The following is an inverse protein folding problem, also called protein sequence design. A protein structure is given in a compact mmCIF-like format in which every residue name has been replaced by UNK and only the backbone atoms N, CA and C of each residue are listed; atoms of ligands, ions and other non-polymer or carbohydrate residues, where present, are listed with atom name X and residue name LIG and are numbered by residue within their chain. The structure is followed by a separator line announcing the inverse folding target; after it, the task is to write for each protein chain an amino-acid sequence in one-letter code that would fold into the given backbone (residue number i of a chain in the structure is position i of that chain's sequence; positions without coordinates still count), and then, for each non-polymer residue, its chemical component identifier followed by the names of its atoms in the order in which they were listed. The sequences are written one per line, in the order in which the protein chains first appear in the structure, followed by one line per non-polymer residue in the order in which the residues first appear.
data_IF_627897540629
#
_entry.id   IF_627897540629
#
_cell.length_a   1.000
_cell.length_b   1.000
_cell.length_c   1.000
_cell.angle_alpha   90.00
_cell.angle_beta   90.00
_cell.angle_gamma   90.00
#
_symmetry.space_group_name_H-M   'P 1'
#
loop_
_entity.id
_entity.type
_entity.pdbx_description
1 polymer ?
#
# COMPACT_ATOMS: atom_id res chain seq x y z
N UNK A 1 -6.54 -14.17 -16.69
CA UNK A 1 -5.69 -15.39 -16.59
C UNK A 1 -4.47 -15.19 -15.50
N UNK A 2 -4.12 -16.44 -14.44
CA UNK A 2 -3.64 -16.26 -13.45
C UNK A 2 -1.99 -16.45 -14.07
N UNK A 3 -0.79 -15.66 -13.29
CA UNK A 3 0.42 -15.55 -13.02
C UNK A 3 1.06 -16.59 -13.77
N UNK A 4 0.44 -18.15 -12.77
CA UNK A 4 0.78 -19.43 -13.56
C UNK A 4 0.53 -19.92 -14.95
N UNK A 5 -0.40 -19.53 -15.45
CA UNK A 5 -1.19 -19.60 -16.83
C UNK A 5 -0.69 -18.47 -17.88
N UNK A 6 -0.03 -17.65 -17.14
CA UNK A 6 0.22 -16.86 -18.45
C UNK A 6 1.49 -17.07 -18.32
N UNK A 7 2.82 -17.73 -17.98
CA UNK A 7 4.04 -17.77 -17.69
C UNK A 7 4.20 -19.59 -17.89
N UNK A 8 3.30 -20.12 -18.31
CA UNK A 8 3.58 -21.83 -18.58
C UNK A 8 3.16 -22.24 -17.07
N UNK A 9 3.03 -23.18 -16.37
CA UNK A 9 2.75 -23.79 -15.12
C UNK A 9 4.28 -24.84 -14.93
N UNK A 10 4.51 -25.34 -15.85
CA UNK A 10 6.05 -25.71 -16.03
C UNK A 10 7.13 -24.55 -15.48
N UNK A 11 7.08 -23.40 -16.42
CA UNK A 11 8.23 -22.59 -15.69
C UNK A 11 8.01 -22.22 -14.36
N UNK A 12 6.76 -21.90 -13.55
CA UNK A 12 6.49 -22.10 -12.26
C UNK A 12 6.51 -22.60 -11.02
N UNK A 13 7.33 -22.75 -10.03
CA UNK A 13 6.96 -23.72 -8.96
C UNK A 13 5.89 -22.43 -7.79
N UNK A 14 4.69 -22.78 -7.43
CA UNK A 14 3.74 -22.59 -6.83
C UNK A 14 4.03 -22.77 -4.54
N UNK A 15 4.86 -22.13 -3.87
CA UNK A 15 4.94 -22.12 -2.93
C UNK A 15 3.88 -21.28 -1.99
N UNK A 16 3.10 -22.34 -1.56
CA UNK A 16 1.65 -21.93 -0.88
C UNK A 16 2.21 -21.45 0.87
N UNK A 17 2.00 -20.44 0.87
CA UNK A 17 1.77 -19.96 2.57
C UNK A 17 1.02 -19.92 3.55
N UNK A 18 0.53 -20.27 4.22
CA UNK A 18 -0.26 -19.87 5.50
C UNK A 18 -0.65 -18.19 5.85
N UNK A 19 -1.67 -17.45 5.10
CA UNK A 19 -2.18 -16.50 5.59
C UNK A 19 -1.67 -15.77 6.60
N UNK A 20 -0.68 -14.89 6.27
CA UNK A 20 -0.31 -13.94 7.62
C UNK A 20 1.20 -14.96 8.38
N UNK A 21 1.65 -15.07 7.67
CA UNK A 21 2.67 -16.60 8.03
C UNK A 21 4.37 -15.95 7.15
N UNK A 22 3.74 -14.75 6.04
CA UNK A 22 5.15 -14.91 5.23
C UNK A 22 6.54 -13.87 5.93
N UNK A 23 6.08 -13.03 7.11
CA UNK A 23 7.66 -12.90 7.59
C UNK A 23 7.86 -13.68 8.76
N UNK A 24 7.44 -15.17 9.30
CA UNK A 24 8.35 -15.99 9.60
C UNK A 24 9.06 -17.03 8.08
N UNK A 25 8.53 -17.27 7.03
CA UNK A 25 9.01 -17.73 6.04
C UNK A 25 10.51 -16.66 5.55
N UNK A 26 10.27 -15.13 5.78
CA UNK A 26 11.36 -14.69 5.53
C UNK A 26 12.34 -14.38 6.24
N UNK A 27 12.28 -14.39 7.32
CA UNK A 27 12.89 -15.08 8.39
C UNK A 27 13.78 -16.45 8.32
N UNK A 28 13.35 -17.17 8.12
CA UNK A 28 13.74 -18.49 7.75
C UNK A 28 14.87 -18.46 6.76
N UNK A 29 14.25 -17.75 5.57
CA UNK A 29 15.44 -17.96 4.38
C UNK A 29 16.63 -17.08 4.97
N UNK A 30 16.23 -16.05 5.76
CA UNK A 30 17.38 -15.03 5.69
C UNK A 30 18.70 -15.94 7.10
N UNK A 31 17.46 -16.94 7.86
CA UNK A 31 18.46 -17.58 8.86
C UNK A 31 19.09 -18.79 7.96
N UNK A 32 18.88 -19.21 6.79
CA UNK A 32 19.36 -20.26 6.10
C UNK A 32 20.57 -19.84 5.54
N UNK A 33 20.31 -18.67 4.97
CA UNK A 33 21.54 -17.74 3.88
C UNK A 33 22.89 -16.73 5.17
N UNK A 34 22.30 -16.96 6.22
CA UNK A 34 22.98 -16.72 7.34
C UNK A 34 23.86 -18.21 7.69
N UNK A 35 23.14 -18.94 8.24
CA UNK A 35 23.96 -19.98 8.89
C UNK A 35 25.00 -21.13 7.62
N UNK A 36 24.35 -20.77 6.44
CA UNK A 36 25.17 -21.66 5.54
C UNK A 36 26.07 -20.67 5.21
N UNK A 37 26.51 -19.64 5.78
CA UNK A 37 27.00 -18.55 5.44
C UNK A 37 26.98 -17.75 3.73
N UNK A 38 26.07 -17.73 2.70
CA UNK A 38 25.38 -17.70 1.48
C UNK A 38 25.24 -15.67 1.95
N UNK A 39 25.23 -15.25 2.71
CA UNK A 39 25.07 -13.80 2.96
C UNK A 39 25.79 -13.11 1.93
N UNK A 40 25.69 -11.66 1.03
CA UNK A 40 26.86 -10.72 1.41
C UNK A 40 27.33 -9.82 2.16
N UNK A 41 28.33 -10.23 2.80
CA UNK A 41 29.36 -9.59 3.85
C UNK A 41 29.86 -7.91 3.21
N UNK A 42 29.85 -7.97 2.20
CA UNK A 42 30.17 -6.96 1.99
C UNK A 42 29.47 -5.99 1.84
N UNK A 43 28.08 -6.21 0.96
CA UNK A 43 27.25 -5.54 0.83
C UNK A 43 26.53 -5.28 2.22
N UNK A 44 26.42 -6.15 2.76
CA UNK A 44 26.28 -5.46 4.32
C UNK A 44 26.93 -4.73 4.92
N UNK A 45 28.13 -4.95 5.19
CA UNK A 45 29.39 -3.84 5.63
C UNK A 45 29.38 -2.53 5.44
N UNK A 46 29.59 -2.41 4.03
CA UNK A 46 29.30 -1.24 3.50
C UNK A 46 27.66 -0.32 3.12
N UNK A 47 27.02 -0.74 3.03
CA UNK A 47 25.61 -0.07 2.81
C UNK A 47 24.47 -0.53 3.52
N UNK A 48 24.70 -0.93 5.16
CA UNK A 48 23.55 -1.30 5.94
C UNK A 48 24.00 -1.11 6.88
N UNK A 49 23.61 -0.85 8.02
CA UNK A 49 23.59 -0.33 9.00
C UNK A 49 22.48 -1.25 10.21
N UNK A 50 22.89 -1.82 11.30
CA UNK A 50 22.04 -2.60 12.36
C UNK A 50 21.77 -3.91 12.00
N UNK A 51 22.80 -4.58 11.47
CA UNK A 51 22.59 -6.07 11.18
C UNK A 51 23.26 -6.48 12.59
N UNK A 52 24.54 -6.37 12.91
CA UNK A 52 24.82 -7.12 14.07
C UNK A 52 23.74 -6.96 15.03
N UNK A 53 22.73 -6.09 15.40
CA UNK A 53 21.44 -6.10 16.53
C UNK A 53 20.74 -6.68 15.71
N UNK A 54 20.02 -7.35 14.84
CA UNK A 54 19.92 -8.25 14.08
C UNK A 54 19.74 -9.11 14.39
N UNK A 55 20.94 -10.15 14.31
CA UNK A 55 21.58 -11.38 14.40
C UNK A 55 20.56 -12.23 15.68
N UNK A 56 21.26 -11.43 16.81
CA UNK A 56 20.78 -11.90 18.35
C UNK A 56 19.12 -12.41 18.27
N UNK A 57 18.52 -11.65 17.40
CA UNK A 57 17.40 -12.22 17.31
C UNK A 57 16.94 -13.19 16.20
N UNK A 58 17.52 -13.18 14.80
CA UNK A 58 17.58 -14.12 14.23
C UNK A 58 17.86 -15.44 14.38
N UNK A 59 19.26 -15.47 15.29
CA UNK A 59 19.39 -16.50 16.25
C UNK A 59 19.18 -17.21 16.86
N UNK A 60 18.23 -16.68 17.56
CA UNK A 60 16.95 -16.94 18.94
C UNK A 60 18.20 -16.65 20.21
N UNK A 61 19.44 -16.40 19.83
CA UNK A 61 20.00 -15.83 21.34
C UNK A 61 19.37 -14.46 22.11
N UNK A 62 18.61 -13.99 21.42
CA UNK A 62 17.79 -12.74 22.18
C UNK A 62 16.34 -13.67 22.89
N UNK A 63 15.81 -14.18 22.50
CA UNK A 63 14.35 -15.07 22.81
C UNK A 63 14.13 -16.48 22.68
N UNK A 64 15.29 -16.94 22.76
CA UNK A 64 15.20 -18.68 23.27
C UNK A 64 14.99 -19.66 22.10
N UNK A 65 14.32 -18.85 20.54
CA UNK A 65 13.95 -19.49 19.29
C UNK A 65 14.65 -19.28 17.82
N UNK A 66 15.45 -19.73 17.77
CA UNK A 66 16.47 -19.55 16.16
C UNK A 66 14.99 -19.52 15.07
N UNK A 67 14.97 -18.66 14.48
CA UNK A 67 14.43 -18.51 13.28
C UNK A 67 14.63 -18.93 12.31
N UNK A 68 14.92 -20.06 12.26
CA UNK A 68 15.43 -21.28 11.13
C UNK A 68 14.19 -21.70 10.29
N UNK A 69 14.28 -22.69 9.66
CA UNK A 69 13.22 -23.16 8.43
C UNK A 69 12.76 -24.86 9.64
N UNK A 70 12.85 -25.24 9.86
CA UNK A 70 11.89 -25.88 11.03
C UNK A 70 11.22 -25.36 12.05
N UNK A 71 11.35 -24.30 12.63
CA UNK A 71 9.96 -22.70 13.15
C UNK A 71 9.28 -23.04 12.40
N UNK A 72 9.87 -22.07 11.21
CA UNK A 72 9.22 -21.65 10.26
C UNK A 72 7.93 -22.51 9.19
N UNK A 73 8.10 -23.88 9.45
CA UNK A 73 7.60 -25.18 8.90
C UNK A 73 6.66 -25.19 9.68
N UNK A 74 6.17 -24.85 11.13
CA UNK A 74 5.26 -24.98 11.69
C UNK A 74 4.02 -23.57 11.89
N UNK A 75 4.71 -22.66 10.93
CA UNK A 75 3.96 -21.75 10.97
C UNK A 75 3.02 -21.30 9.43
N UNK A 76 4.16 -21.55 8.54
CA UNK A 76 4.21 -21.27 7.19
C UNK A 76 3.17 -22.72 6.96
N UNK A 77 2.98 -23.60 7.10
CA UNK A 77 2.80 -24.79 6.56
C UNK A 77 3.95 -25.28 4.96
N UNK A 78 5.01 -24.69 4.87
CA UNK A 78 6.07 -24.76 4.07
C UNK A 78 7.11 -25.83 4.71
N UNK A 79 7.44 -27.24 4.10
CA UNK A 79 8.47 -28.15 4.68
C UNK A 79 9.48 -27.13 4.61
N UNK A 80 10.55 -27.56 5.63
CA UNK A 80 11.65 -26.80 5.48
C UNK A 80 12.62 -27.37 4.67
N UNK A 81 12.59 -28.06 3.82
CA UNK A 81 13.54 -28.27 2.96
C UNK A 81 13.46 -27.44 1.84
N UNK A 82 12.06 -27.48 1.53
CA UNK A 82 11.59 -26.45 0.52
C UNK A 82 12.15 -24.87 0.76
N UNK A 83 11.80 -24.13 1.76
CA UNK A 83 12.73 -23.30 2.69
C UNK A 83 13.82 -22.88 2.62
N UNK A 84 14.73 -24.14 2.87
CA UNK A 84 16.27 -23.84 2.86
C UNK A 84 16.56 -23.96 0.92
N UNK A 85 16.28 -24.64 0.66
CA UNK A 85 16.37 -24.52 -0.93
C UNK A 85 16.01 -23.46 -1.75
N UNK A 86 14.98 -23.12 -1.76
CA UNK A 86 14.75 -21.63 -2.08
C UNK A 86 15.48 -20.59 -1.75
N UNK A 87 16.27 -20.46 -0.04
CA UNK A 87 17.19 -19.54 0.16
C UNK A 87 19.04 -19.99 -0.47
N UNK A 88 18.82 -21.03 -0.88
CA UNK A 88 19.92 -21.60 -1.67
C UNK A 88 20.11 -21.24 -3.10
N UNK A 89 18.51 -21.14 -3.66
CA UNK A 89 18.51 -21.26 -5.44
C UNK A 89 18.82 -19.86 -5.20
N UNK A 90 17.71 -18.91 -4.52
CA UNK A 90 18.20 -17.29 -4.57
C UNK A 90 19.67 -16.69 -4.18
N UNK A 91 20.27 -17.26 -3.67
CA UNK A 91 22.17 -16.87 -3.03
C UNK A 91 22.67 -17.06 -4.32
N UNK A 92 22.63 -18.29 -4.97
CA UNK A 92 23.38 -19.23 -5.92
C UNK A 92 23.04 -18.04 -7.48
N UNK A 93 22.22 -17.21 -7.55
CA UNK A 93 21.59 -16.92 -8.99
C UNK A 93 21.33 -15.41 -8.67
N UNK A 94 21.25 -14.52 -9.87
CA UNK A 94 20.65 -13.29 -9.89
C UNK A 94 19.41 -13.74 -9.60
N UNK A 95 18.78 -13.02 -8.87
CA UNK A 95 17.46 -12.85 -8.30
C UNK A 95 16.71 -11.67 -7.75
N UNK A 96 15.85 -11.40 -8.67
CA UNK A 96 14.54 -10.45 -8.24
C UNK A 96 13.34 -10.68 -7.75
N UNK A 97 13.52 -10.11 -6.43
CA UNK A 97 12.35 -10.31 -5.87
C UNK A 97 10.96 -9.05 -5.83
N UNK A 98 10.28 -10.02 -6.43
CA UNK A 98 8.55 -8.68 -6.80
C UNK A 98 7.76 -9.14 -5.72
N UNK A 99 7.68 -7.78 -5.00
CA UNK A 99 6.77 -7.96 -4.00
C UNK A 99 5.18 -7.11 -4.25
N UNK A 100 4.56 -7.89 -3.40
CA UNK A 100 2.64 -7.16 -4.27
C UNK A 100 2.03 -6.49 -3.05
N UNK A 101 1.44 -5.37 -2.77
CA UNK A 101 0.64 -4.63 -2.08
C UNK A 101 -0.28 -5.25 -1.02
N UNK A 102 -0.62 -6.86 -1.32
CA UNK A 102 -1.52 -6.83 -0.73
C UNK A 102 -1.02 -7.80 1.17
N UNK A 103 -0.23 -7.86 1.24
CA UNK A 103 0.42 -8.48 2.56
C UNK A 103 0.68 -7.28 3.37
N UNK A 104 0.48 -6.13 3.27
CA UNK A 104 0.90 -5.07 4.10
C UNK A 104 -0.32 -4.36 4.73
N UNK A 105 -1.37 -4.75 3.99
CA UNK A 105 -2.94 -4.49 4.58
C UNK A 105 -3.21 -5.62 5.37
N UNK A 106 -2.18 -6.14 6.61
CA UNK A 106 -2.75 -6.81 7.19
C UNK A 106 -2.27 -6.29 8.54
N UNK A 107 -2.53 -6.65 10.07
CA UNK A 107 -1.85 -6.43 11.24
C UNK A 107 -0.64 -6.67 11.34
N UNK A 108 0.61 -5.47 11.70
CA UNK A 108 1.99 -5.63 11.66
C UNK A 108 2.24 -5.78 10.19
N UNK A 109 1.66 -4.84 9.08
CA UNK A 109 1.96 -4.97 7.62
C UNK A 109 3.25 -4.15 7.43
N UNK A 110 3.74 -3.37 8.20
CA UNK A 110 5.10 -2.98 8.06
C UNK A 110 6.13 -3.92 8.31
N UNK A 111 6.32 -5.13 8.97
CA UNK A 111 6.84 -6.04 8.93
C UNK A 111 7.32 -6.89 8.09
N UNK A 112 6.67 -7.16 7.28
CA UNK A 112 7.02 -7.80 5.79
C UNK A 112 7.29 -6.75 5.32
N UNK A 113 7.26 -5.51 5.06
CA UNK A 113 7.22 -4.64 3.43
C UNK A 113 9.06 -4.38 4.56
N UNK A 114 9.62 -4.59 5.89
CA UNK A 114 10.92 -4.29 6.14
C UNK A 114 11.97 -5.58 5.73
N UNK A 115 11.29 -7.03 6.08
CA UNK A 115 11.98 -7.97 5.78
C UNK A 115 12.29 -8.73 4.28
N UNK A 116 11.40 -8.04 3.62
CA UNK A 116 11.77 -8.16 1.91
C UNK A 116 12.78 -7.58 1.81
N UNK A 117 13.15 -6.17 2.57
CA UNK A 117 14.11 -5.22 2.19
C UNK A 117 15.60 -5.93 2.74
N UNK A 118 15.07 -6.42 3.80
CA UNK A 118 16.45 -6.82 4.84
C UNK A 118 17.44 -8.58 4.24
N UNK A 119 16.26 -9.33 3.28
CA UNK A 119 16.56 -10.41 2.70
C UNK A 119 17.54 -9.86 1.15
N UNK A 120 16.83 -9.30 0.54
CA UNK A 120 17.20 -8.78 -0.70
C UNK A 120 18.88 -8.15 -0.24
N UNK A 121 18.84 -7.12 1.10
CA UNK A 121 20.72 -6.56 1.45
C UNK A 121 21.11 -7.80 1.56
N UNK A 122 20.90 -8.81 2.22
CA UNK A 122 21.00 -9.86 2.70
C UNK A 122 21.82 -10.79 1.29
N UNK A 123 20.90 -11.17 0.49
CA UNK A 123 21.64 -11.74 -0.84
C UNK A 123 22.88 -10.61 -1.43
N UNK A 124 22.72 -9.33 -1.83
CA UNK A 124 23.80 -8.51 -2.10
C UNK A 124 23.25 -7.67 -3.48
N UNK A 125 22.27 -8.17 -3.96
CA UNK A 125 22.03 -7.68 -4.94
C UNK A 125 21.32 -6.54 -5.43
N UNK A 126 21.16 -5.81 -4.66
CA UNK A 126 20.74 -4.36 -4.85
C UNK A 126 21.17 -3.11 -5.73
N UNK A 127 21.35 -2.56 -6.75
CA UNK A 127 21.38 -1.97 -7.69
C UNK A 127 21.86 -2.82 -9.15
N UNK A 128 22.01 -4.05 -8.95
CA UNK A 128 22.46 -5.23 -10.65
C UNK A 128 21.12 -5.27 -11.55
N UNK A 129 21.05 -5.02 -12.78
CA UNK A 129 20.33 -5.47 -13.13
C UNK A 129 19.75 -7.02 -12.83
N UNK A 130 18.42 -6.60 -13.48
CA UNK A 130 17.37 -8.13 -12.96
C UNK A 130 17.90 -8.80 -11.22
N UNK A 131 18.48 -7.86 -10.12
CA UNK A 131 18.83 -8.03 -8.90
C UNK A 131 18.27 -6.85 -8.11
N UNK A 132 18.09 -7.88 -6.73
CA UNK A 132 17.35 -6.99 -5.47
C UNK A 132 15.84 -6.77 -5.50
N UNK A 133 15.30 -6.13 -5.21
CA UNK A 133 13.84 -6.19 -4.91
C UNK A 133 12.77 -4.79 -5.40
N UNK A 134 11.38 -4.81 -6.04
CA UNK A 134 10.91 -3.88 -6.32
C UNK A 134 9.25 -4.24 -5.42
N UNK A 135 8.56 -3.71 -5.45
CA UNK A 135 7.43 -2.97 -4.99
C UNK A 135 6.49 -2.87 -5.97
N UNK A 136 7.06 -2.35 -7.07
CA UNK A 136 6.17 -1.77 -8.09
C UNK A 136 5.45 -2.62 -9.08
N UNK A 137 5.76 -3.63 -9.60
CA UNK A 137 5.89 -4.04 -10.71
C UNK A 137 4.35 -4.71 -11.39
N UNK A 138 3.74 -4.94 -10.18
CA UNK A 138 2.13 -5.11 -10.59
C UNK A 138 1.27 -3.89 -10.51
N UNK A 139 2.00 -2.64 -10.69
CA UNK A 139 1.38 -1.62 -10.90
C UNK A 139 1.99 -0.86 -11.92
N UNK A 140 0.31 -0.34 -12.76
CA UNK A 140 0.68 0.96 -13.69
C UNK A 140 1.55 1.06 -14.61
N UNK A 141 1.73 -0.18 -15.26
CA UNK A 141 3.07 -0.36 -16.17
C UNK A 141 4.31 0.09 -15.47
N UNK A 142 4.73 -0.45 -14.18
CA UNK A 142 5.62 0.22 -13.57
C UNK A 142 7.15 -1.12 -14.45
N UNK A 143 8.17 -0.77 -14.60
CA UNK A 143 8.88 -1.33 -15.70
C UNK A 143 8.91 -1.18 -17.35
N UNK A 144 7.89 -0.15 -17.09
CA UNK A 144 8.27 0.01 -19.02
C UNK A 144 9.47 1.33 -18.84
N UNK A 145 9.95 1.53 -19.97
CA UNK A 145 11.01 2.71 -20.10
C UNK A 145 10.64 3.66 -20.32
N UNK A 146 10.55 4.76 -19.23
CA UNK A 146 10.19 6.06 -19.61
C UNK A 146 10.50 6.83 -20.59
N UNK A 147 10.17 7.98 -21.25
CA UNK A 147 10.18 8.56 -22.33
C UNK A 147 10.70 9.88 -21.74
N UNK A 148 11.27 10.91 -22.16
CA UNK A 148 11.96 11.93 -22.15
C UNK A 148 10.82 13.01 -21.71
N UNK A 149 9.85 12.88 -22.53
CA UNK A 149 8.52 13.91 -22.91
C UNK A 149 7.94 14.96 -21.74
N UNK A 150 7.21 15.52 -22.28
CA UNK A 150 6.70 16.40 -20.89
C UNK A 150 5.74 15.58 -20.16
N UNK A 151 5.94 16.41 -18.74
CA UNK A 151 5.16 15.46 -17.69
C UNK A 151 3.94 16.71 -17.12
N UNK A 152 2.89 16.64 -17.59
CA UNK A 152 1.57 17.03 -17.21
C UNK A 152 1.59 17.16 -15.90
N UNK A 153 1.49 18.19 -15.13
CA UNK A 153 1.09 18.54 -13.61
C UNK A 153 0.15 18.65 -13.22
N UNK A 154 -0.33 17.70 -12.50
CA UNK A 154 -1.90 17.27 -11.81
C UNK A 154 -2.28 18.93 -11.07
N UNK A 155 -3.72 19.48 -11.22
CA UNK A 155 -4.13 20.32 -10.79
C UNK A 155 -3.49 20.46 -8.91
N UNK A 156 -3.60 21.75 -8.91
CA UNK A 156 -2.86 21.98 -6.88
C UNK A 156 -4.55 22.00 -6.27
N UNK A 157 -4.74 21.00 -5.52
CA UNK A 157 -5.65 20.89 -4.64
C UNK A 157 -5.62 22.37 -3.78
N UNK A 158 -5.05 22.91 -3.76
CA UNK A 158 -5.50 24.75 -3.39
C UNK A 158 -6.01 25.73 -4.51
N UNK A 159 -7.00 26.18 -4.17
CA UNK A 159 -7.92 27.57 -5.00
C UNK A 159 -6.91 28.88 -4.86
N UNK A 160 -7.16 29.47 -5.93
CA UNK A 160 -6.51 31.21 -5.70
C UNK A 160 -7.37 32.01 -5.09
N UNK A 161 -8.80 31.32 -5.07
CA UNK A 161 -9.74 32.22 -4.53
C UNK A 161 -9.71 32.02 -3.15
N UNK A 162 -9.60 32.98 -2.60
CA UNK A 162 -9.71 33.16 -0.81
C UNK A 162 -10.99 32.86 -0.13
N UNK A 163 -10.38 32.20 0.80
CA UNK A 163 -11.70 31.56 1.74
C UNK A 163 -13.16 32.61 1.96
N UNK A 164 -14.23 32.91 2.12
CA UNK A 164 -14.76 33.44 3.12
C UNK A 164 -14.63 33.88 4.28
N UNK A 165 -14.22 32.15 5.02
CA UNK A 165 -13.84 32.27 6.47
C UNK A 165 -12.43 31.49 6.49
N UNK A 166 -11.89 32.15 6.77
CA UNK A 166 -10.47 32.04 6.98
C UNK A 166 -9.88 31.83 8.27
N UNK A 167 -10.39 30.58 9.06
CA UNK A 167 -10.05 30.75 10.60
C UNK A 167 -9.18 29.12 10.39
N UNK A 168 -8.13 29.12 11.14
CA UNK A 168 -6.74 28.07 11.13
C UNK A 168 -7.05 27.54 12.61
N UNK A 169 -8.20 28.04 13.87
CA UNK A 169 -8.19 27.57 14.94
C UNK A 169 -8.86 25.97 15.21
N UNK A 170 -8.00 25.00 15.60
CA UNK A 170 -8.48 23.58 15.29
C UNK A 170 -8.96 23.36 16.50
N UNK A 171 -8.89 24.30 17.70
CA UNK A 171 -9.72 24.22 19.32
C UNK A 171 -8.50 22.94 19.92
N UNK A 172 -7.13 22.87 19.24
CA UNK A 172 -6.35 21.51 20.16
C UNK A 172 -6.52 21.01 19.70
N UNK A 173 -7.55 20.30 18.35
CA UNK A 173 -7.52 19.57 17.91
C UNK A 173 -6.92 18.72 16.72
N UNK A 174 -6.07 17.84 16.15
CA UNK A 174 -5.21 17.69 15.12
C UNK A 174 -5.89 18.49 13.72
N UNK A 175 -5.19 18.96 13.25
CA UNK A 175 -5.85 19.38 11.61
C UNK A 175 -5.45 18.14 10.39
N UNK A 176 -4.84 17.24 10.41
CA UNK A 176 -4.48 16.03 9.93
C UNK A 176 -4.97 14.69 11.12
N UNK A 177 -5.43 13.58 10.13
CA UNK A 177 -5.41 12.50 11.34
C UNK A 177 -4.47 11.77 9.63
N UNK A 178 -4.63 9.92 10.28
CA UNK A 178 -4.18 8.81 9.66
C UNK A 178 -5.93 8.37 8.74
N UNK A 179 -5.29 8.33 7.27
CA UNK A 179 -6.91 8.36 6.65
C UNK A 179 -7.53 7.24 7.09
N UNK A 180 -7.31 5.90 7.64
CA UNK A 180 -8.23 4.88 8.24
C UNK A 180 -8.78 4.96 9.30
N UNK A 181 -8.68 6.41 10.32
CA UNK A 181 -8.81 6.79 11.71
C UNK A 181 -10.37 7.68 11.65
N UNK A 182 -10.69 7.91 10.12
CA UNK A 182 -12.23 9.40 10.03
C UNK A 182 -13.16 8.42 10.88
N UNK A 183 -13.59 7.66 11.04
CA UNK A 183 -14.72 6.65 11.96
C UNK A 183 -14.40 6.55 12.87
N UNK A 184 -12.92 6.13 13.26
CA UNK A 184 -12.76 6.44 15.15
C UNK A 184 -12.69 7.91 15.51
N UNK A 185 -12.48 9.15 14.53
CA UNK A 185 -12.34 10.46 15.02
C UNK A 185 -13.74 10.71 14.98
N UNK A 186 -15.01 10.19 14.01
CA UNK A 186 -16.19 10.38 14.63
C UNK A 186 -16.81 9.73 15.72
N UNK A 187 -16.57 8.63 16.43
CA UNK A 187 -16.83 7.57 17.33
C UNK A 187 -16.35 8.58 18.29
N UNK A 188 -15.11 8.87 18.51
CA UNK A 188 -14.26 8.70 19.97
C UNK A 188 -13.94 10.49 19.48
N UNK A 189 -14.15 12.09 19.65
CA UNK A 189 -13.76 12.59 19.55
C UNK A 189 -12.58 12.67 21.06
N UNK A 190 -11.36 13.46 20.33
CA UNK A 190 -10.60 14.04 21.50
C UNK A 190 -9.58 12.73 22.14
N UNK A 191 -9.76 11.65 21.76
CA UNK A 191 -9.13 10.63 21.62
C UNK A 191 -7.86 10.53 20.83
N UNK A 192 -6.65 10.48 21.81
CA UNK A 192 -5.18 10.71 21.50
C UNK A 192 -4.81 9.65 21.16
N UNK A 193 -3.85 9.60 19.73
CA UNK A 193 -3.04 8.42 19.22
C UNK A 193 -1.96 8.58 18.78
N UNK A 194 -1.33 7.43 19.04
CA UNK A 194 0.16 7.73 18.49
C UNK A 194 0.48 7.57 17.16
N UNK A 195 0.99 8.01 15.92
CA UNK A 195 1.18 8.25 14.83
C UNK A 195 2.55 8.08 14.26
N UNK A 196 3.44 7.27 14.16
CA UNK A 196 4.53 7.60 13.66
C UNK A 196 5.81 8.67 14.32
N UNK A 197 5.44 8.62 15.71
CA UNK A 197 6.60 8.66 16.50
C UNK A 197 5.77 10.04 17.18
N UNK A 198 4.50 10.85 16.39
CA UNK A 198 3.70 11.50 16.86
C UNK A 198 2.59 11.29 17.44
N UNK A 199 1.87 12.41 18.24
CA UNK A 199 0.61 12.17 19.22
C UNK A 199 -0.69 13.04 18.19
N UNK A 200 -1.64 12.08 17.87
CA UNK A 200 -2.68 13.04 17.33
C UNK A 200 -4.01 13.03 17.88
N UNK A 201 -4.35 13.90 18.43
CA UNK A 201 -5.68 14.56 18.85
C UNK A 201 -7.15 14.18 17.94
N UNK A 202 -8.05 13.15 17.98
CA UNK A 202 -9.06 13.23 17.06
C UNK A 202 -9.93 14.13 16.53
N UNK A 203 -10.47 14.63 16.10
CA UNK A 203 -11.16 15.89 15.64
C UNK A 203 -12.84 15.51 15.72
N UNK A 204 -13.29 16.27 16.60
CA UNK A 204 -14.98 15.77 16.35
C UNK A 204 -15.13 16.51 14.50
N UNK A 205 -15.67 15.50 14.20
CA UNK A 205 -16.67 15.61 12.82
C UNK A 205 -17.86 15.83 12.69
N UNK A 206 -18.30 16.54 12.09
CA UNK A 206 -20.06 17.05 12.40
C UNK A 206 -20.44 16.91 10.72
N UNK A 207 -19.61 17.43 9.77
CA UNK A 207 -20.09 16.94 8.73
C UNK A 207 -18.84 16.48 7.42
N UNK A 208 -18.96 15.70 6.55
CA UNK A 208 -18.36 15.46 5.48
C UNK A 208 -18.83 15.58 3.96
N UNK A 209 -17.82 15.61 3.26
CA UNK A 209 -17.87 15.76 2.04
C UNK A 209 -17.27 14.63 1.02
N UNK A 210 -17.87 13.62 0.38
CA UNK A 210 -17.16 12.76 -0.33
C UNK A 210 -17.31 12.90 -1.76
N UNK A 211 -16.65 13.04 -2.51
CA UNK A 211 -16.25 13.53 -3.55
C UNK A 211 -15.62 12.00 -4.78
N UNK A 212 -16.28 11.57 -5.47
CA UNK A 212 -15.69 10.19 -6.18
C UNK A 212 -14.93 9.28 -5.13
N UNK A 213 -15.76 8.65 -4.12
CA UNK A 213 -14.84 7.99 -3.68
C UNK A 213 -15.96 6.92 -2.74
N UNK A 214 -16.17 5.74 -2.49
CA UNK A 214 -17.00 4.81 -1.34
C UNK A 214 -17.02 4.23 -0.14
N UNK A 215 -16.60 5.04 0.80
CA UNK A 215 -16.55 4.36 1.99
C UNK A 215 -17.28 3.51 2.39
N UNK A 216 -18.65 3.21 1.98
CA UNK A 216 -18.94 1.98 2.66
C UNK A 216 -18.62 0.53 1.87
N UNK A 217 -17.61 0.80 0.88
CA UNK A 217 -17.13 -0.58 -0.26
C UNK A 217 -16.09 -0.46 0.60
N UNK A 218 -14.84 0.74 0.63
CA UNK A 218 -13.39 0.50 1.41
C UNK A 218 -12.94 0.11 2.26
N UNK A 219 -14.01 0.37 2.84
CA UNK A 219 -13.68 0.68 4.55
C UNK A 219 -13.86 -0.42 5.34
N UNK A 220 -13.61 -0.79 6.27
CA UNK A 220 -13.50 -2.03 7.44
C UNK A 220 -15.09 -2.14 7.90
N UNK A 221 -15.65 -2.99 8.48
CA UNK A 221 -16.48 -2.83 9.57
C UNK A 221 -17.79 -2.35 9.49
N UNK A 222 -18.50 -2.59 8.04
CA UNK A 222 -19.62 -1.77 7.37
C UNK A 222 -20.80 -1.43 8.69
N UNK A 223 -21.19 -2.19 9.95
CA UNK A 223 -21.63 -2.15 11.20
C UNK A 223 -21.38 -0.52 11.51
N UNK A 224 -19.93 -0.89 12.07
CA UNK A 224 -19.27 0.45 12.97
C UNK A 224 -19.12 1.21 11.76
N UNK A 225 -19.12 1.61 10.50
CA UNK A 225 -19.81 2.67 9.90
C UNK A 225 -20.56 3.22 9.88
N UNK A 226 -21.83 2.42 9.74
CA UNK A 226 -23.08 2.68 10.02
C UNK A 226 -23.22 3.84 11.52
N UNK A 227 -22.81 3.03 12.20
CA UNK A 227 -23.20 3.82 13.95
C UNK A 227 -22.50 5.29 13.91
N UNK A 228 -21.05 4.99 13.08
CA UNK A 228 -20.28 6.23 13.09
C UNK A 228 -21.17 8.06 12.09
N UNK A 229 -21.80 7.34 10.59
CA UNK A 229 -22.85 7.67 9.78
C UNK A 229 -23.40 8.87 10.74
N UNK A 230 -24.42 7.82 11.84
CA UNK A 230 -25.51 8.33 12.19
C UNK A 230 -24.98 9.82 13.35
N UNK A 231 -23.97 9.37 13.34
CA UNK A 231 -23.41 10.96 14.39
C UNK A 231 -23.27 12.24 13.55
N UNK A 232 -22.65 11.92 12.19
CA UNK A 232 -23.17 13.22 11.41
C UNK A 232 -24.12 14.02 11.16
N UNK A 233 -23.83 15.61 11.11
CA UNK A 233 -24.92 16.30 11.50
C UNK A 233 -25.32 16.16 9.78
N UNK A 234 -24.24 16.28 9.03
CA UNK A 234 -25.00 16.30 7.47
C UNK A 234 -23.53 15.53 6.54
N UNK A 235 -24.18 14.57 5.74
CA UNK A 235 -23.35 13.82 4.92
C UNK A 235 -23.60 14.34 3.52
N UNK A 236 -22.91 14.77 2.61
CA UNK A 236 -22.62 15.27 0.94
C UNK A 236 -22.15 13.96 0.08
N UNK A 237 -22.43 13.41 -0.43
CA UNK A 237 -22.21 12.76 -1.54
C UNK A 237 -22.27 13.03 -2.96
N UNK A 238 -20.93 13.04 -3.59
CA UNK A 238 -20.88 13.79 -5.10
C UNK A 238 -20.17 12.75 -5.44
N UNK A 239 -21.40 12.51 -7.00
CA UNK A 239 -20.84 10.88 -7.34
C UNK A 239 -21.65 10.94 -8.45
N UNK A 240 -21.13 10.36 -9.83
CA UNK A 240 -21.84 9.53 -10.95
C UNK A 240 -22.39 8.84 -10.61
N UNK A 241 -22.39 7.61 -10.22
CA UNK A 241 -23.28 6.77 -9.76
C UNK A 241 -24.56 6.49 -8.32
N UNK A 242 -25.26 5.71 -8.40
CA UNK A 242 -26.09 5.54 -7.04
C UNK A 242 -25.20 4.79 -5.86
N UNK A 243 -23.92 5.30 -5.18
CA UNK A 243 -23.68 4.02 -4.78
C UNK A 243 -24.14 3.96 -2.88
N UNK A 244 -23.44 3.25 -2.43
CA UNK A 244 -23.54 2.92 -0.96
C UNK A 244 -23.56 4.19 -0.39
N UNK A 245 -22.42 5.10 -0.71
CA UNK A 245 -22.43 6.21 0.17
C UNK A 245 -23.13 7.27 -0.43
N UNK A 246 -23.47 7.46 -1.65
CA UNK A 246 -25.39 8.35 -1.76
C UNK A 246 -26.17 7.90 -1.03
N UNK A 247 -26.42 6.44 -0.55
CA UNK A 247 -27.35 5.74 -0.48
C UNK A 247 -27.74 6.47 1.01
N UNK A 248 -26.55 6.71 1.72
CA UNK A 248 -26.39 6.98 2.84
C UNK A 248 -26.23 8.42 2.98
N UNK A 249 -26.06 9.36 2.39
CA UNK A 249 -26.41 10.52 2.39
C UNK A 249 -27.39 11.57 2.26
N UNK A 250 -26.96 12.97 3.22
CA UNK A 250 -28.11 13.40 3.40
C UNK A 250 -28.33 14.66 1.79
N UNK A 251 -27.34 14.77 1.62
CA UNK A 251 -27.44 15.35 -0.12
C UNK A 251 -26.37 14.64 -0.72
N UNK A 252 -26.83 14.59 -2.17
CA UNK A 252 -26.63 13.82 -3.15
C UNK A 252 -26.23 14.99 -4.90
N UNK A 253 -25.04 15.17 -5.03
CA UNK A 253 -25.31 15.33 -5.89
C UNK A 253 -24.52 15.12 -7.26
N UNK A 254 -25.51 15.20 -8.14
CA UNK A 254 -24.98 14.32 -9.68
C UNK A 254 -23.33 14.87 -10.37
N UNK A 255 -22.51 14.42 -10.57
CA UNK A 255 -21.16 14.32 -11.38
C UNK A 255 -21.63 13.80 -12.67
N UNK A 256 -20.41 14.48 -13.29
CA UNK A 256 -20.69 13.95 -15.09
C UNK A 256 -19.54 13.32 -14.36
N UNK A 257 -19.82 12.41 -16.06
CA UNK A 257 -18.29 11.30 -16.10
C UNK A 257 -17.48 12.16 -16.82
N UNK A 258 -16.64 11.38 -16.98
CA UNK A 258 -15.05 12.31 -17.68
C UNK A 258 -15.67 11.83 -19.68
N UNK A 259 -16.70 11.52 -19.73
CA UNK A 259 -16.92 11.27 -21.76
C UNK A 259 -18.02 12.08 -21.73
N UNK A 260 -18.65 13.40 -20.64
CA UNK A 260 -19.40 14.21 -20.74
C UNK A 260 -18.86 15.45 -20.86
N UNK A 261 -17.21 15.47 -20.95
CA UNK A 261 -16.61 17.12 -20.76
C UNK A 261 -15.21 16.69 -21.28
N UNK A 262 -14.83 18.21 -21.53
CA UNK A 262 -13.83 18.00 -21.91
C UNK A 262 -12.45 17.95 -20.90
N UNK A 263 -11.21 17.32 -21.00
CA UNK A 263 -9.90 17.23 -20.20
C UNK A 263 -8.87 16.70 -21.07
N UNK A 264 -7.25 16.45 -20.20
CA UNK A 264 -6.29 16.39 -21.01
C UNK A 264 -5.72 15.23 -19.62
N UNK A 265 -4.81 14.58 -20.18
CA UNK A 265 -4.44 13.38 -19.14
C UNK A 265 -3.33 13.01 -19.60
N UNK A 266 -1.92 12.24 -18.93
CA UNK A 266 -0.86 12.20 -19.03
C UNK A 266 -1.52 10.42 -19.54
N UNK A 267 -0.38 9.99 -20.81
CA UNK A 267 -0.29 8.61 -21.22
C UNK A 267 0.56 7.97 -20.79
N UNK A 268 0.32 6.92 -19.88
CA UNK A 268 1.36 5.85 -19.51
C UNK A 268 2.09 6.27 -18.05
N UNK A 269 1.12 5.60 -17.11
CA UNK A 269 1.75 6.14 -15.67
C UNK A 269 3.71 6.51 -15.49
N UNK A 270 4.14 5.48 -15.83
CA UNK A 270 5.66 5.09 -15.73
C UNK A 270 6.51 5.64 -16.94
N UNK A 271 5.54 5.60 -17.85
CA UNK A 271 6.31 5.34 -19.48
C UNK A 271 6.33 7.09 -19.94
N UNK A 272 5.35 7.97 -19.51
CA UNK A 272 5.64 9.19 -20.12
C UNK A 272 5.45 9.33 -21.42
N UNK A 273 4.20 8.23 -22.31
CA UNK A 273 4.16 8.11 -23.81
C UNK A 273 3.71 9.45 -24.81
N UNK A 274 2.88 9.71 -24.18
CA UNK A 274 2.42 11.44 -24.78
C UNK A 274 1.95 12.10 -23.86
N UNK A 275 0.75 12.72 -24.02
CA UNK A 275 -0.29 13.44 -23.65
C UNK A 275 -1.78 12.90 -24.57
N UNK A 276 -2.74 12.84 -23.64
CA UNK A 276 -4.29 12.18 -24.35
C UNK A 276 -5.04 13.71 -24.34
N UNK A 277 -5.32 13.81 -25.35
CA UNK A 277 -7.15 15.03 -25.01
C UNK A 277 -8.08 14.44 -24.89
N UNK A 278 -8.68 14.47 -23.89
CA UNK A 278 -10.17 14.00 -23.47
C UNK A 278 -11.24 14.63 -24.22
N UNK A 279 -11.84 14.24 -25.41
CA UNK A 279 -12.82 15.12 -25.85
C UNK A 279 -14.28 14.92 -25.34
N UNK A 280 -14.85 15.48 -24.97
CA UNK A 280 -16.29 15.66 -25.03
C UNK A 280 -17.08 14.38 -26.13
N UNK A 281 -17.73 13.39 -25.48
CA UNK A 281 -18.20 12.23 -26.44
C UNK A 281 -19.39 12.84 -26.61
N UNK A 282 -20.33 13.18 -25.12
CA UNK A 282 -21.64 13.49 -25.29
C UNK A 282 -22.25 14.49 -24.40
N UNK A 283 -23.19 15.20 -24.37
CA UNK A 283 -23.26 16.06 -23.63
C UNK A 283 -23.93 15.39 -22.34
N UNK A 284 -24.03 16.48 -20.99
CA UNK A 284 -24.08 16.12 -20.12
C UNK A 284 -25.29 15.55 -19.83
N UNK A 285 -25.51 14.55 -19.25
CA UNK A 285 -26.69 13.46 -18.73
C UNK A 285 -27.69 14.01 -17.47
N UNK A 286 -29.26 14.30 -18.01
CA UNK A 286 -29.87 14.58 -16.81
C UNK A 286 -29.72 15.89 -16.73
N UNK A 287 -29.31 16.02 -15.08
CA UNK A 287 -29.23 17.28 -14.37
C UNK A 287 -27.79 17.27 -14.36
N UNK A 288 -27.03 16.26 -14.01
CA UNK A 288 -25.68 15.93 -13.85
C UNK A 288 -24.94 17.46 -14.50
N UNK A 289 -23.77 17.31 -13.25
CA UNK A 289 -22.96 18.63 -13.24
C UNK A 289 -21.05 18.55 -13.26
N UNK A 290 -20.56 19.02 -14.34
CA UNK A 290 -19.04 18.37 -14.11
C UNK A 290 -18.76 18.44 -12.31
N UNK A 291 -17.99 18.25 -11.73
CA UNK A 291 -17.60 18.28 -10.17
C UNK A 291 -16.64 20.23 -10.09
#
# INVERSE_FOLDING_TARGET
TSTHEYLGREHVKHIAVNPQTDVPLQLALAHTLYSENLYDKNFLANYCVGFEQFLPYLLGEKDGQPKDAAWAEKLTGIDAETIRGLARQMAANRTQIIAGWCVQRMQHGEQWAWMIVVLAAMLGQIGLPGGGFGFGWHYNGAGTPGRKGVILSGFSGSTSIPPVHDNSDYKGYSSTIPIARFIDAILEPGKVINWNGKSVKLPPLKMCIFAGTNPFHRHQQINRIIEGWRKLETVIAIDNQWTSTCRFADIVLPATTQFERNDLDQYGNHSNRGIIAMKQVVPPQFEARND
#
